data_IF_834479411373
#
_entry.id   IF_834479411373
#
_cell.length_a   1.000
_cell.length_b   1.000
_cell.length_c   1.000
_cell.angle_alpha   90.00
_cell.angle_beta   90.00
_cell.angle_gamma   90.00
#
_symmetry.space_group_name_H-M   'P 1'
#
loop_
_entity.id
_entity.type
_entity.pdbx_description
1 polymer ?
#
# COMPACT_ATOMS: atom_id res chain seq x y z
N UNK A 1 6.04 -23.25 -20.95
CA UNK A 1 5.84 -22.26 -19.86
C UNK A 1 6.79 -21.32 -19.82
N UNK A 2 6.32 -19.70 -19.29
CA UNK A 2 7.02 -18.97 -19.08
C UNK A 2 7.34 -18.76 -17.85
N UNK A 3 9.16 -18.77 -17.17
CA UNK A 3 9.30 -18.80 -15.77
C UNK A 3 8.70 -17.26 -15.30
N UNK A 4 7.72 -17.33 -14.20
CA UNK A 4 7.79 -16.26 -13.44
C UNK A 4 8.84 -15.16 -13.50
N UNK A 5 8.78 -13.97 -14.61
CA UNK A 5 9.88 -13.00 -13.97
C UNK A 5 10.08 -13.11 -12.51
N UNK A 6 11.36 -13.23 -11.92
CA UNK A 6 11.69 -13.01 -10.43
C UNK A 6 11.33 -11.42 -10.48
N UNK A 7 10.95 -10.84 -9.53
CA UNK A 7 10.22 -9.51 -9.01
C UNK A 7 12.19 -9.18 -8.09
N UNK A 8 12.66 -8.26 -9.33
CA UNK A 8 14.25 -7.50 -8.58
C UNK A 8 13.70 -6.89 -6.96
N UNK A 9 12.74 -6.36 -7.34
CA UNK A 9 12.23 -5.28 -5.97
C UNK A 9 12.12 -6.32 -4.55
N UNK A 10 11.47 -7.62 -4.46
CA UNK A 10 10.99 -8.53 -3.67
C UNK A 10 12.45 -8.82 -2.57
N UNK A 11 13.87 -8.81 -3.78
CA UNK A 11 14.75 -9.73 -3.39
C UNK A 11 15.55 -8.51 -2.38
N UNK A 12 15.57 -7.15 -3.32
CA UNK A 12 16.31 -5.85 -2.69
C UNK A 12 15.76 -5.34 -1.61
N UNK A 13 13.71 -5.48 -1.85
CA UNK A 13 13.40 -5.10 -0.67
C UNK A 13 13.63 -5.78 0.64
N UNK A 14 13.46 -6.76 0.76
CA UNK A 14 13.95 -7.85 1.69
C UNK A 14 15.59 -8.09 2.08
N UNK A 15 16.48 -7.48 1.55
CA UNK A 15 17.52 -7.07 2.17
C UNK A 15 17.91 -5.83 2.47
N UNK A 16 17.05 -4.95 2.47
CA UNK A 16 16.98 -3.54 3.03
C UNK A 16 16.28 -3.84 4.65
N UNK A 17 15.15 -4.49 4.12
CA UNK A 17 14.62 -4.96 5.37
C UNK A 17 15.35 -5.38 6.67
N UNK A 18 16.30 -6.28 6.13
CA UNK A 18 17.21 -7.16 6.96
C UNK A 18 18.07 -6.16 7.94
N UNK A 19 19.02 -5.10 6.58
CA UNK A 19 19.99 -3.89 6.93
C UNK A 19 18.94 -3.10 7.64
N UNK A 20 17.98 -3.15 8.30
CA UNK A 20 17.39 -1.90 9.02
C UNK A 20 16.77 -0.58 8.38
N UNK A 21 16.98 -0.75 6.85
CA UNK A 21 16.53 0.64 5.77
C UNK A 21 15.54 -0.02 5.67
N UNK A 22 14.32 0.63 6.32
CA UNK A 22 12.39 -0.23 6.77
C UNK A 22 12.01 1.25 5.57
N UNK A 23 12.32 2.37 5.29
CA UNK A 23 11.83 2.89 4.47
C UNK A 23 12.20 3.17 2.81
N UNK A 24 13.70 2.40 2.61
CA UNK A 24 14.08 1.87 1.66
C UNK A 24 13.69 0.50 1.01
N UNK A 25 13.30 -0.29 2.10
CA UNK A 25 12.30 -1.85 2.02
C UNK A 25 11.01 -1.26 1.51
N UNK A 26 10.04 -0.22 2.29
CA UNK A 26 9.02 -0.52 1.51
C UNK A 26 8.94 0.43 0.13
N UNK A 27 9.79 1.27 -0.06
CA UNK A 27 10.09 1.69 -1.60
C UNK A 27 10.24 0.34 -2.30
N UNK A 28 11.30 -0.39 -2.51
CA UNK A 28 11.74 -1.41 -3.04
C UNK A 28 10.07 -2.55 -3.05
N UNK A 29 9.66 -2.78 -2.07
CA UNK A 29 8.17 -3.55 -1.88
C UNK A 29 7.28 -2.85 -3.12
N UNK A 30 7.19 -2.27 -2.87
CA UNK A 30 5.80 -0.98 -3.53
C UNK A 30 5.86 -1.34 -5.32
N UNK A 31 7.63 -1.12 -5.27
CA UNK A 31 7.26 -1.36 -6.83
C UNK A 31 7.25 -2.73 -6.86
N UNK A 32 7.66 -3.86 -6.10
CA UNK A 32 7.60 -4.81 -6.40
C UNK A 32 6.51 -5.41 -6.45
N UNK A 33 5.23 -4.86 -5.72
CA UNK A 33 4.02 -4.91 -6.06
C UNK A 33 3.42 -4.20 -7.37
N UNK A 34 3.51 -3.23 -7.94
CA UNK A 34 2.94 -2.63 -9.28
C UNK A 34 3.99 -4.06 -10.35
N UNK A 35 5.17 -4.30 -10.39
CA UNK A 35 5.48 -5.82 -11.07
C UNK A 35 3.94 -7.02 -10.92
N UNK A 36 3.77 -7.52 -9.38
CA UNK A 36 2.98 -8.35 -8.89
C UNK A 36 2.12 -8.01 -8.31
N UNK A 37 0.68 -7.57 -8.52
CA UNK A 37 0.03 -7.29 -7.34
C UNK A 37 -0.65 -8.20 -6.74
N UNK A 38 -0.65 -9.82 -7.12
CA UNK A 38 -0.63 -10.68 -6.33
C UNK A 38 0.15 -11.31 -5.43
N UNK A 39 1.33 -10.76 -5.46
CA UNK A 39 2.02 -11.61 -4.66
C UNK A 39 1.95 -11.22 -3.07
N UNK A 40 1.42 -12.13 -2.34
CA UNK A 40 0.95 -12.61 -0.87
C UNK A 40 2.06 -12.20 0.00
N UNK A 41 3.77 -12.29 -0.37
CA UNK A 41 4.85 -12.46 0.73
C UNK A 41 5.26 -10.94 0.59
N UNK A 42 4.96 -10.13 -0.72
CA UNK A 42 5.15 -8.50 -0.89
C UNK A 42 4.65 -7.98 -0.06
N UNK A 43 2.86 -8.18 -0.06
CA UNK A 43 2.04 -7.62 0.61
C UNK A 43 2.54 -7.66 2.45
N UNK A 44 2.77 -8.95 2.97
CA UNK A 44 2.86 -9.63 4.15
C UNK A 44 4.04 -8.21 4.41
N UNK A 45 5.21 -8.41 3.87
CA UNK A 45 6.56 -8.02 3.97
C UNK A 45 6.41 -6.02 4.55
N UNK A 46 5.58 -5.49 3.56
CA UNK A 46 4.83 -4.09 3.81
C UNK A 46 3.82 -4.09 4.69
N UNK A 47 3.23 -5.49 5.03
CA UNK A 47 2.45 -5.39 6.62
C UNK A 47 3.70 -4.72 7.75
N UNK A 48 4.66 -6.18 7.94
CA UNK A 48 5.17 -5.51 8.70
C UNK A 48 6.47 -4.50 8.72
N UNK A 49 6.77 -4.15 7.34
CA UNK A 49 7.11 -2.37 7.56
C UNK A 49 6.77 -1.44 7.88
N UNK A 50 5.64 -1.58 7.27
CA UNK A 50 4.39 -0.37 7.92
C UNK A 50 4.28 -0.42 9.42
N UNK A 51 4.01 -1.53 10.08
CA UNK A 51 3.88 -2.20 11.77
C UNK A 51 5.30 -1.22 12.17
N UNK A 52 6.50 -1.74 12.01
CA UNK A 52 8.10 -1.05 12.18
C UNK A 52 7.68 0.55 12.51
N UNK A 53 7.47 0.91 11.03
CA UNK A 53 7.06 2.67 10.92
C UNK A 53 6.00 3.08 11.55
N UNK A 54 4.89 2.39 12.77
CA UNK A 54 3.92 2.72 12.98
C UNK A 54 2.84 3.80 12.42
N UNK A 55 2.71 3.14 11.06
CA UNK A 55 1.78 2.87 10.07
C UNK A 55 0.43 1.68 9.91
N UNK A 56 0.04 2.36 11.12
CA UNK A 56 -0.99 1.03 11.32
C UNK A 56 -2.10 0.59 10.30
N UNK A 57 -2.77 2.20 9.59
CA UNK A 57 -3.52 1.87 8.81
C UNK A 57 -3.02 1.11 7.05
N UNK A 58 -1.76 1.16 7.23
CA UNK A 58 -1.13 0.75 5.50
C UNK A 58 -1.00 -0.72 5.89
N UNK A 59 -0.46 -0.66 7.26
CA UNK A 59 0.22 -2.23 7.44
C UNK A 59 -1.13 -3.53 7.52
N UNK A 60 -2.47 -2.92 8.14
CA UNK A 60 -3.55 -3.41 8.10
C UNK A 60 -4.20 -3.83 6.52
N UNK A 61 -3.86 -3.00 5.23
CA UNK A 61 -4.46 -2.90 4.33
C UNK A 61 -3.73 -3.86 3.71
N UNK A 62 -2.43 -4.07 3.75
CA UNK A 62 -1.39 -4.81 2.95
C UNK A 62 -1.41 -6.24 3.97
N UNK A 63 -1.57 -6.31 5.33
CA UNK A 63 -1.78 -7.59 6.02
C UNK A 63 -2.94 -8.23 5.17
N UNK A 64 -3.99 -7.88 5.10
CA UNK A 64 -5.84 -8.42 4.24
C UNK A 64 -5.53 -8.68 2.85
N UNK A 65 -4.77 -8.09 2.41
CA UNK A 65 -4.20 -7.92 0.98
C UNK A 65 -3.40 -9.71 0.97
N UNK A 66 -2.41 -9.60 1.62
CA UNK A 66 -1.58 -10.86 1.36
C UNK A 66 -2.62 -11.95 2.03
N UNK A 67 -3.75 -12.04 3.07
CA UNK A 67 -4.57 -13.22 3.25
C UNK A 67 -5.62 -13.48 2.40
N UNK A 68 -5.85 -12.13 1.47
CA UNK A 68 -6.83 -12.27 0.11
C UNK A 68 -6.30 -12.82 -0.91
N UNK A 69 -4.82 -12.85 -1.16
CA UNK A 69 -3.77 -13.32 -2.21
C UNK A 69 -3.52 -14.73 -1.60
N UNK A 70 -4.10 -15.46 -0.70
CA UNK A 70 -3.55 -16.78 -0.20
C UNK A 70 -2.77 -17.08 1.09
N UNK A 71 -1.81 -15.89 1.49
CA UNK A 71 -1.21 -16.07 3.24
C UNK A 71 -2.15 -16.64 3.83
N UNK A 72 -1.63 -18.12 4.26
CA UNK A 72 -2.79 -18.61 5.47
C UNK A 72 -1.86 -18.83 6.98
N UNK A 73 -1.06 -18.57 6.78
CA UNK A 73 0.24 -18.70 8.20
C UNK A 73 -0.63 -17.76 9.41
N UNK A 74 -1.64 -17.80 9.58
CA UNK A 74 -2.36 -17.10 11.09
C UNK A 74 -1.92 -16.98 11.80
N UNK A 75 -0.79 -18.18 12.52
CA UNK A 75 0.12 -18.12 13.88
C UNK A 75 1.32 -17.26 13.60
N UNK A 76 1.53 -17.47 12.07
CA UNK A 76 2.71 -16.15 12.18
C UNK A 76 2.50 -14.32 11.95
N UNK A 77 1.09 -14.10 11.64
CA UNK A 77 0.60 -13.27 11.95
C UNK A 77 0.58 -12.49 13.54
N UNK A 78 0.11 -13.74 14.14
CA UNK A 78 -0.29 -13.29 15.89
C UNK A 78 1.35 -13.12 16.61
N UNK A 79 2.22 -14.15 16.00
CA UNK A 79 3.73 -14.16 16.30
C UNK A 79 4.94 -13.30 15.81
N UNK A 80 4.60 -12.99 14.59
CA UNK A 80 5.83 -12.28 14.11
C UNK A 80 6.28 -10.98 15.05
N UNK A 81 7.17 -10.47 15.59
CA UNK A 81 7.57 -9.92 16.04
C UNK A 81 7.67 -8.26 15.47
N UNK A 82 7.72 -8.13 14.04
CA UNK A 82 7.87 -6.96 13.69
C UNK A 82 6.15 -6.36 13.44
N UNK A 83 4.55 -7.25 13.30
CA UNK A 83 3.83 -7.40 13.62
C UNK A 83 2.99 -6.48 14.93
N UNK A 84 3.86 -6.62 15.83
CA UNK A 84 3.56 -6.41 17.11
C UNK A 84 2.48 -4.89 16.99
N UNK A 85 3.35 -4.11 16.81
CA UNK A 85 2.40 -2.52 16.38
C UNK A 85 0.96 -2.27 16.08
N UNK A 86 0.86 -3.65 15.32
CA UNK A 86 -0.61 -4.10 14.60
C UNK A 86 -1.43 -4.01 15.87
N UNK A 87 -0.37 -5.81 16.04
CA UNK A 87 -1.08 -6.37 17.04
C UNK A 87 -2.01 -5.69 18.36
N UNK A 88 -1.29 -4.56 18.64
CA UNK A 88 -1.95 -3.51 19.98
C UNK A 88 -2.45 -2.46 19.39
N UNK A 89 -3.01 -2.20 18.29
CA UNK A 89 -3.60 -1.72 17.99
C UNK A 89 -5.33 -2.06 18.61
N UNK A 90 -6.88 -1.33 18.50
CA UNK A 90 -7.93 -1.88 19.22
C UNK A 90 -8.80 -2.38 17.88
N UNK A 91 -8.35 -1.83 16.66
CA UNK A 91 -9.17 -2.79 15.42
C UNK A 91 -8.54 -4.37 15.19
N UNK A 92 -7.71 -4.68 15.87
CA UNK A 92 -6.94 -5.88 15.93
C UNK A 92 -7.78 -6.98 15.82
N UNK A 93 -8.29 -6.96 17.26
CA UNK A 93 -9.48 -8.21 17.31
C UNK A 93 -10.57 -8.06 16.56
N UNK A 94 -11.11 -7.25 15.95
CA UNK A 94 -12.08 -7.33 15.02
C UNK A 94 -11.63 -7.67 13.84
N UNK A 95 -10.58 -7.19 13.27
CA UNK A 95 -9.93 -7.39 12.00
C UNK A 95 -9.09 -9.37 11.94
N UNK A 96 -9.27 -10.26 13.24
CA UNK A 96 -8.43 -11.19 13.50
C UNK A 96 -10.03 -12.40 13.78
N UNK A 97 -10.69 -11.60 14.24
CA UNK A 97 -12.38 -12.43 13.91
C UNK A 97 -13.13 -12.44 12.51
N UNK A 98 -12.63 -11.17 11.83
CA UNK A 98 -12.84 -11.13 10.47
C UNK A 98 -12.18 -11.93 9.56
N UNK A 99 -11.52 -12.58 10.08
CA UNK A 99 -10.49 -13.43 9.20
C UNK A 99 -9.20 -12.94 8.54
N UNK A 100 -8.90 -11.52 9.27
CA UNK A 100 -8.14 -10.67 8.66
C UNK A 100 -8.59 -9.30 7.23
N UNK A 101 -9.76 -9.05 7.87
CA UNK A 101 -10.84 -8.86 6.62
C UNK A 101 -11.34 -7.46 7.38
N UNK A 102 -11.17 -6.15 6.92
CA UNK A 102 -12.58 -4.85 7.44
C UNK A 102 -13.67 -5.56 6.49
N UNK A 103 -14.73 -5.64 6.83
CA UNK A 103 -16.13 -5.71 6.91
C UNK A 103 -16.26 -3.73 6.35
N UNK A 104 -16.61 -3.31 4.97
CA UNK A 104 -16.95 -2.23 4.57
C UNK A 104 -18.39 -1.72 4.90
N UNK A 105 -18.92 -2.35 6.11
CA UNK A 105 -20.28 -2.18 6.58
C UNK A 105 -19.58 -1.17 7.75
N UNK A 106 -19.71 0.08 8.14
CA UNK A 106 -19.83 0.75 9.34
C UNK A 106 -18.38 1.34 9.70
N UNK A 107 -18.01 2.32 9.33
CA UNK A 107 -17.75 3.26 9.56
C UNK A 107 -17.54 4.93 8.40
N UNK A 108 -18.25 5.58 8.33
CA UNK A 108 -17.49 7.26 7.65
C UNK A 108 -16.28 7.53 7.76
N UNK A 109 -15.64 7.39 7.38
CA UNK A 109 -14.56 8.35 7.04
C UNK A 109 -14.86 9.69 7.40
N UNK A 110 -14.93 9.62 8.41
CA UNK A 110 -14.98 11.25 9.52
C UNK A 110 -13.97 11.84 8.90
N UNK A 111 -14.06 12.97 7.68
CA UNK A 111 -13.21 14.04 8.10
C UNK A 111 -12.80 14.54 8.98
N UNK A 112 -11.42 14.80 9.00
CA UNK A 112 -11.07 15.94 9.28
C UNK A 112 -9.56 16.65 9.24
N UNK A 113 -8.73 17.12 8.96
CA UNK A 113 -7.76 18.00 8.95
C UNK A 113 -6.67 17.69 9.84
N UNK A 114 -5.20 17.24 9.41
CA UNK A 114 -4.40 18.41 9.31
C UNK A 114 -3.68 17.44 8.65
N UNK A 115 -2.58 18.64 6.98
CA UNK A 115 -2.51 17.68 6.00
C UNK A 115 -0.90 17.01 6.30
N UNK A 116 -0.77 15.72 6.20
CA UNK A 116 0.60 14.86 5.23
C UNK A 116 -0.05 14.31 4.49
N UNK A 117 0.13 14.41 3.05
CA UNK A 117 -0.38 13.51 1.76
C UNK A 117 0.76 12.34 1.84
N UNK A 118 0.06 11.15 2.19
CA UNK A 118 0.53 10.06 2.72
C UNK A 118 -0.96 9.28 1.96
N UNK A 119 -1.19 9.59 0.33
CA UNK A 119 -0.80 8.55 -0.58
C UNK A 119 -1.78 7.07 -0.38
N UNK A 120 -2.52 7.20 -1.40
CA UNK A 120 -3.35 5.81 -2.00
C UNK A 120 -2.92 5.28 -2.76
N UNK A 121 -2.36 3.61 -2.00
CA UNK A 121 -1.16 2.76 -2.58
C UNK A 121 -2.45 1.89 -3.75
N UNK A 122 -2.15 2.67 -4.64
CA UNK A 122 -2.96 1.89 -6.15
C UNK A 122 -2.47 3.35 -6.67
N UNK A 123 -3.32 4.46 -6.38
CA UNK A 123 -3.20 6.20 -7.15
C UNK A 123 -2.67 6.78 -7.19
N UNK A 124 -1.56 6.25 -6.75
CA UNK A 124 -0.07 6.97 -6.25
C UNK A 124 0.70 7.29 -7.54
N UNK A 125 1.12 6.61 -8.73
CA UNK A 125 1.14 6.99 -9.74
C UNK A 125 0.12 7.87 -10.52
N UNK A 126 -1.49 7.58 -10.39
CA UNK A 126 -2.46 8.36 -11.14
C UNK A 126 -2.60 9.58 -10.22
N UNK A 127 -2.41 10.24 -9.24
CA UNK A 127 -2.23 11.15 -8.45
C UNK A 127 -0.90 12.06 -8.26
N UNK A 128 -0.28 11.35 -8.70
CA UNK A 128 1.48 12.03 -9.52
C UNK A 128 0.99 12.77 -10.53
N UNK A 129 0.19 12.04 -11.78
CA UNK A 129 0.13 12.34 -12.95
C UNK A 129 -1.23 13.79 -13.11
N UNK A 130 -1.92 13.45 -12.18
CA UNK A 130 -3.07 14.37 -11.49
C UNK A 130 -2.50 15.38 -10.81
N UNK A 131 -1.90 15.25 -10.23
CA UNK A 131 -0.80 16.32 -9.78
C UNK A 131 -0.31 17.83 -10.29
N UNK A 132 0.78 16.65 -10.84
CA UNK A 132 1.49 17.46 -12.47
C UNK A 132 0.92 18.10 -13.39
N UNK A 133 -0.57 17.49 -13.56
CA UNK A 133 -1.81 18.21 -14.51
C UNK A 133 -1.97 19.11 -14.43
N UNK A 134 -2.36 19.13 -13.04
CA UNK A 134 -2.68 20.35 -12.51
C UNK A 134 -2.13 21.88 -12.12
N UNK A 135 -0.65 21.27 -11.66
CA UNK A 135 0.37 22.37 -11.74
C UNK A 135 0.70 23.30 -13.36
N UNK A 136 0.74 21.87 -14.13
CA UNK A 136 0.46 22.63 -15.80
C UNK A 136 -0.50 23.18 -16.19
N UNK A 137 -1.69 23.08 -15.78
CA UNK A 137 -2.72 24.40 -15.51
C UNK A 137 -2.71 25.34 -14.86
N UNK A 138 -2.40 25.51 -13.90
CA UNK A 138 -2.16 26.43 -13.21
C UNK A 138 -1.21 27.33 -13.46
N UNK A 139 0.18 26.79 -14.08
CA UNK A 139 1.25 27.89 -14.60
C UNK A 139 0.96 28.31 -15.97
N UNK A 140 -0.33 28.09 -16.65
CA UNK A 140 -1.42 28.49 -17.99
C UNK A 140 -0.71 27.72 -19.29
N UNK A 141 0.02 26.38 -18.71
CA UNK A 141 1.07 25.59 -19.81
C UNK A 141 0.43 24.46 -19.78
N UNK A 142 -1.45 24.50 -19.87
CA UNK A 142 -1.91 23.52 -20.11
C UNK A 142 -3.79 24.18 -19.92
N UNK A 143 -4.61 24.06 -21.12
CA UNK A 143 -5.47 24.65 -21.25
C UNK A 143 -6.71 24.20 -20.15
N UNK A 144 -8.13 24.30 -19.58
CA UNK A 144 -8.89 23.96 -19.08
C UNK A 144 -9.82 22.36 -19.96
N UNK A 145 -9.77 22.74 -21.19
CA UNK A 145 -9.96 21.80 -21.80
C UNK A 145 -8.89 20.69 -22.17
N UNK A 146 -7.28 20.40 -22.08
CA UNK A 146 -6.92 19.81 -22.52
C UNK A 146 -6.34 19.21 -20.73
N UNK A 147 -6.70 19.96 -19.90
CA UNK A 147 -6.49 19.38 -18.49
C UNK A 147 -7.94 17.91 -18.01
N UNK A 148 -8.79 18.37 -19.05
CA UNK A 148 -9.92 17.50 -18.38
C UNK A 148 -10.19 16.48 -19.99
N UNK A 149 -9.61 16.28 -21.02
CA UNK A 149 -9.27 15.13 -21.33
C UNK A 149 -8.35 14.32 -20.96
N UNK A 150 -6.79 14.92 -20.79
CA UNK A 150 -6.53 13.59 -19.83
C UNK A 150 -6.46 13.12 -18.67
N UNK A 151 -6.74 14.07 -17.61
CA UNK A 151 -7.73 13.60 -16.61
C UNK A 151 -8.29 12.35 -16.71
N UNK A 152 -9.43 12.44 -17.78
CA UNK A 152 -10.64 11.33 -18.00
C UNK A 152 -9.87 10.46 -19.02
N UNK A 153 -8.78 10.23 -19.17
CA UNK A 153 -7.69 9.36 -19.94
C UNK A 153 -7.22 8.45 -18.64
N UNK A 154 -6.29 9.31 -17.78
CA UNK A 154 -6.10 8.85 -16.95
C UNK A 154 -6.75 7.75 -15.93
N UNK A 155 -7.97 8.60 -15.47
CA UNK A 155 -9.04 7.86 -14.74
C UNK A 155 -9.52 6.49 -15.70
N UNK A 156 -9.31 5.97 -17.01
CA UNK A 156 -9.84 5.71 -17.69
C UNK A 156 -9.18 3.70 -17.94
N UNK A 157 -7.71 4.02 -17.61
CA UNK A 157 -6.75 3.40 -18.04
C UNK A 157 -6.40 2.58 -16.53
#
# INVERSE_FOLDING_TARGET
MRRPRENPFKKTGISKYKDYDIDGAIEDFNKGIELDPADMALHFNLACAYSLTEKPKKGFYHLQKAVENGFKDFEKIKTHDDLAYLRIQEEFEEFQENGYKFNTSGSPIETIDKVEPEVVIQDDILLSQLQKLSELRNKGLLSDKEYSLEKEKLMRR
#
